data_IF_032194223475
#
_entry.id   IF_032194223475
#
_cell.length_a   1.000
_cell.length_b   1.000
_cell.length_c   1.000
_cell.angle_alpha   90.00
_cell.angle_beta   90.00
_cell.angle_gamma   90.00
#
_symmetry.space_group_name_H-M   'P 1'
#
loop_
_entity.id
_entity.type
_entity.pdbx_description
1 polymer ?
#
# COMPACT_ATOMS: atom_id res chain seq x y z
N UNK A 1 17.00 -9.22 5.56
CA UNK A 1 15.73 -8.42 3.92
C UNK A 1 16.14 -9.09 2.99
N UNK A 2 15.10 -10.52 2.67
CA UNK A 2 15.00 -11.09 1.42
C UNK A 2 14.18 -11.10 0.10
N UNK A 3 14.55 -9.68 -0.37
CA UNK A 3 13.94 -9.26 -1.40
C UNK A 3 14.04 -10.18 -2.87
N UNK A 4 13.09 -10.66 -3.44
CA UNK A 4 13.03 -11.54 -4.47
C UNK A 4 11.88 -10.53 -5.47
N UNK A 5 13.05 -10.52 -6.39
CA UNK A 5 12.50 -10.48 -7.53
C UNK A 5 11.18 -9.81 -8.11
N UNK A 6 11.14 -8.54 -8.75
CA UNK A 6 10.40 -7.95 -9.04
C UNK A 6 9.84 -8.61 -10.67
N UNK A 7 8.58 -8.41 -10.99
CA UNK A 7 7.97 -8.19 -12.91
C UNK A 7 8.79 -9.23 -13.47
N UNK A 8 8.01 -9.19 -14.65
CA UNK A 8 8.42 -9.86 -16.01
C UNK A 8 9.72 -9.19 -16.68
N UNK A 9 9.70 -7.85 -15.99
CA UNK A 9 11.33 -7.29 -16.69
C UNK A 9 11.96 -7.33 -15.80
N UNK A 10 12.59 -8.08 -14.58
CA UNK A 10 13.48 -8.54 -13.72
C UNK A 10 13.26 -9.85 -13.99
N UNK A 11 12.49 -10.36 -14.51
CA UNK A 11 13.00 -12.38 -14.50
C UNK A 11 13.23 -12.51 -16.44
N UNK A 12 13.03 -11.06 -16.48
CA UNK A 12 13.69 -11.10 -18.48
C UNK A 12 14.90 -10.88 -18.50
N UNK A 13 15.47 -9.87 -17.73
CA UNK A 13 17.09 -9.00 -17.41
C UNK A 13 17.81 -10.52 -16.47
N UNK A 14 17.12 -11.38 -15.91
CA UNK A 14 17.70 -12.23 -14.81
C UNK A 14 18.00 -13.76 -15.82
N UNK A 15 18.36 -13.37 -17.06
CA UNK A 15 18.30 -14.36 -18.26
C UNK A 15 19.78 -13.94 -18.36
N UNK A 16 20.15 -12.85 -18.23
CA UNK A 16 21.40 -12.48 -18.86
C UNK A 16 22.50 -11.40 -17.59
N UNK A 17 21.69 -10.86 -16.76
CA UNK A 17 22.25 -10.94 -15.81
C UNK A 17 21.97 -10.63 -14.02
N UNK A 18 22.65 -10.60 -13.31
CA UNK A 18 21.80 -10.77 -11.63
C UNK A 18 20.74 -9.59 -11.80
N UNK A 19 19.74 -9.05 -11.68
CA UNK A 19 19.37 -7.82 -11.35
C UNK A 19 18.36 -8.41 -10.40
N UNK A 20 18.25 -7.09 -9.19
CA UNK A 20 17.44 -7.32 -8.31
C UNK A 20 16.13 -5.71 -8.53
N UNK A 21 14.51 -6.12 -8.33
CA UNK A 21 14.21 -5.16 -8.61
C UNK A 21 13.69 -4.45 -7.10
N UNK A 22 13.71 -3.30 -7.35
CA UNK A 22 12.81 -2.41 -5.75
C UNK A 22 11.62 -1.99 -6.14
N UNK A 23 10.29 -2.28 -5.28
CA UNK A 23 9.49 -1.27 -5.26
C UNK A 23 9.12 -0.81 -4.16
N UNK A 24 8.38 0.65 -4.01
CA UNK A 24 8.62 1.40 -2.91
C UNK A 24 7.09 0.88 -2.40
N UNK A 25 6.71 0.26 -1.74
CA UNK A 25 5.44 -0.22 -1.28
C UNK A 25 5.23 -0.48 -0.01
N UNK A 26 6.49 -0.55 0.48
CA UNK A 26 7.01 -0.85 1.96
C UNK A 26 6.80 0.63 2.94
N UNK A 27 6.11 1.44 1.98
CA UNK A 27 5.80 2.78 2.69
C UNK A 27 4.23 2.41 3.35
N UNK A 28 3.78 1.88 2.91
CA UNK A 28 2.47 1.36 3.79
C UNK A 28 2.73 0.88 5.04
N UNK A 29 3.35 0.58 5.42
CA UNK A 29 4.24 -1.03 5.79
C UNK A 29 3.39 0.00 7.37
N UNK A 30 3.96 1.68 7.58
CA UNK A 30 3.77 2.59 8.70
C UNK A 30 2.03 2.63 8.80
N UNK A 31 1.51 2.50 7.68
CA UNK A 31 -0.35 2.40 8.20
C UNK A 31 -0.77 1.51 9.61
N UNK A 32 -0.73 0.24 9.19
CA UNK A 32 -0.51 -0.23 10.27
C UNK A 32 -0.22 -0.14 12.12
N UNK A 33 1.26 0.29 12.02
CA UNK A 33 2.16 0.50 13.18
C UNK A 33 0.87 1.45 13.53
N UNK A 34 1.14 2.88 13.33
CA UNK A 34 0.34 3.43 14.19
C UNK A 34 -0.98 3.43 14.36
N UNK A 35 -2.03 2.66 14.04
CA UNK A 35 -3.17 2.06 14.09
C UNK A 35 -3.38 0.81 15.76
N UNK A 36 -2.07 -0.05 15.59
CA UNK A 36 -2.33 -0.37 17.12
C UNK A 36 -1.40 -0.16 18.07
N UNK A 37 -0.64 1.52 17.35
CA UNK A 37 -0.04 2.69 18.39
C UNK A 37 1.38 1.85 18.51
N UNK A 38 1.53 1.06 17.98
CA UNK A 38 3.48 0.73 18.32
C UNK A 38 3.82 1.46 17.39
N UNK A 39 5.23 1.40 18.03
CA UNK A 39 6.67 1.51 17.82
C UNK A 39 6.89 1.54 16.39
N UNK A 40 7.62 1.88 15.30
CA UNK A 40 8.03 1.03 14.35
C UNK A 40 9.37 0.66 14.39
N UNK A 41 10.38 0.81 15.06
CA UNK A 41 11.15 -0.02 15.51
C UNK A 41 10.95 -1.02 16.50
N UNK A 42 9.86 -0.99 16.77
CA UNK A 42 9.44 -2.63 17.36
C UNK A 42 8.70 -3.73 17.20
N UNK A 43 8.63 -3.41 15.36
CA UNK A 43 7.86 -4.20 14.46
C UNK A 43 8.86 -4.57 13.69
N UNK A 44 8.51 -6.31 13.35
CA UNK A 44 9.07 -7.40 12.68
C UNK A 44 8.09 -7.64 11.92
N UNK A 45 8.53 -7.90 10.47
CA UNK A 45 7.72 -8.81 9.56
C UNK A 45 8.15 -9.44 8.35
N UNK A 46 7.65 -10.33 7.84
CA UNK A 46 8.15 -11.16 6.50
C UNK A 46 6.93 -11.11 5.58
N UNK A 47 7.13 -10.40 3.98
CA UNK A 47 6.14 -10.80 3.12
C UNK A 47 6.47 -11.58 2.27
N UNK A 48 5.78 -12.12 1.74
CA UNK A 48 5.46 -12.91 0.58
C UNK A 48 4.74 -12.90 -0.93
N UNK A 49 5.10 -13.42 -1.91
CA UNK A 49 4.55 -12.49 -3.00
C UNK A 49 4.95 -11.98 -4.32
N UNK A 50 4.41 -11.35 -5.43
CA UNK A 50 5.24 -11.09 -6.59
C UNK A 50 4.71 -9.21 -6.34
N UNK A 51 5.69 -8.61 -7.23
CA UNK A 51 5.80 -7.09 -7.24
C UNK A 51 4.23 -6.80 -7.75
N UNK A 52 3.51 -5.58 -6.53
CA UNK A 52 2.19 -5.47 -6.26
C UNK A 52 1.24 -6.59 -5.89
N UNK A 53 1.52 -7.75 -5.78
CA UNK A 53 0.89 -8.70 -5.20
C UNK A 53 1.36 -9.72 -4.01
N UNK A 54 2.01 -9.00 -2.94
CA UNK A 54 2.55 -9.39 -1.87
C UNK A 54 1.36 -9.63 -0.35
N UNK A 55 1.70 -10.15 0.74
CA UNK A 55 1.07 -10.38 1.93
C UNK A 55 2.37 -10.12 2.85
N UNK A 56 1.89 -9.24 4.24
CA UNK A 56 2.74 -9.44 5.17
C UNK A 56 2.14 -11.12 5.97
N UNK A 57 2.65 -12.09 5.40
CA UNK A 57 2.60 -13.40 6.01
C UNK A 57 3.07 -13.21 7.51
N UNK A 58 3.67 -13.16 8.04
CA UNK A 58 4.11 -12.72 9.32
C UNK A 58 4.01 -10.94 9.53
N UNK A 59 3.86 -10.59 10.76
CA UNK A 59 3.47 -9.48 11.25
C UNK A 59 3.78 -8.82 12.73
N UNK A 60 4.46 -8.78 13.42
CA UNK A 60 4.89 -9.36 14.92
C UNK A 60 5.88 -7.45 15.65
N UNK A 61 4.91 -7.54 16.55
CA UNK A 61 5.23 -6.23 17.72
C UNK A 61 6.10 -7.32 18.82
N UNK A 62 7.23 -6.63 19.39
CA UNK A 62 8.08 -7.01 20.48
C UNK A 62 7.90 -8.85 19.96
N UNK A 63 8.27 -9.54 18.74
CA UNK A 63 7.87 -10.74 18.19
C UNK A 63 6.89 -11.50 18.83
N UNK A 64 5.65 -10.77 19.01
CA UNK A 64 4.65 -11.32 19.22
C UNK A 64 3.43 -10.80 18.33
N UNK A 65 2.94 -11.78 17.56
CA UNK A 65 1.43 -11.87 16.57
C UNK A 65 1.04 -10.62 16.73
N UNK A 66 0.52 -9.47 15.67
CA UNK A 66 -0.25 -8.82 15.82
C UNK A 66 -1.09 -8.23 15.26
N UNK A 67 -1.28 -9.41 14.40
CA UNK A 67 -2.97 -9.89 13.49
C UNK A 67 -3.66 -9.25 14.56
N UNK A 68 -3.88 -10.20 15.49
CA UNK A 68 -5.12 -9.80 16.62
C UNK A 68 -5.09 -8.63 16.85
N UNK A 69 -4.53 -7.72 16.99
CA UNK A 69 -4.67 -6.01 17.74
C UNK A 69 -5.46 -5.47 15.71
N UNK A 70 -4.65 -5.35 14.84
CA UNK A 70 -4.61 -5.22 13.87
C UNK A 70 -6.12 -5.55 13.19
N UNK A 71 -6.92 -6.90 13.76
CA UNK A 71 -8.38 -7.08 13.18
C UNK A 71 -8.75 -6.46 14.31
N UNK A 72 -8.52 -6.11 15.24
CA UNK A 72 -9.75 -5.04 16.17
C UNK A 72 -9.51 -3.72 16.02
N UNK A 73 -8.58 -3.15 15.48
CA UNK A 73 -8.36 -1.89 15.25
C UNK A 73 -9.24 -1.52 13.43
N UNK A 74 -9.45 -2.47 12.49
CA UNK A 74 -9.82 -2.56 11.84
C UNK A 74 -11.51 -2.56 12.19
N UNK A 75 -12.14 -2.92 13.16
CA UNK A 75 -13.31 -2.89 13.43
C UNK A 75 -14.02 -1.16 13.36
N UNK A 76 -12.54 -0.38 13.78
CA UNK A 76 -13.03 0.85 13.86
C UNK A 76 -13.37 1.57 12.64
N UNK A 77 -14.39 1.89 12.51
CA UNK A 77 -14.65 3.00 11.39
C UNK A 77 -14.14 4.32 10.93
N UNK A 78 -13.22 4.80 11.38
CA UNK A 78 -11.85 5.50 11.16
C UNK A 78 -10.96 5.14 10.54
N UNK A 79 -10.69 3.78 11.01
CA UNK A 79 -9.20 2.65 10.57
C UNK A 79 -10.15 2.00 9.19
N UNK A 80 -11.19 2.01 9.17
CA UNK A 80 -11.86 1.09 7.96
C UNK A 80 -11.73 1.86 7.11
N UNK A 81 -12.15 3.20 6.89
CA UNK A 81 -12.39 3.85 5.63
C UNK A 81 -10.93 4.31 5.04
N UNK A 82 -9.85 4.38 5.55
CA UNK A 82 -8.46 4.44 5.65
C UNK A 82 -8.10 3.71 4.33
N UNK A 83 -8.45 3.00 4.10
CA UNK A 83 -7.76 1.30 3.43
C UNK A 83 -8.70 0.76 2.84
N UNK A 84 -10.38 0.88 2.63
CA UNK A 84 -11.06 -0.16 2.28
C UNK A 84 -11.26 -1.40 1.77
N UNK A 85 -10.11 -1.04 0.54
CA UNK A 85 -9.89 -2.66 -0.37
C UNK A 85 -8.97 -3.48 0.46
N UNK A 86 -8.30 -3.18 1.26
CA UNK A 86 -7.27 -3.73 1.79
C UNK A 86 -7.79 -4.27 3.08
N UNK A 87 -8.84 -3.53 3.80
CA UNK A 87 -9.27 -3.59 4.73
C UNK A 87 -10.42 -5.04 4.45
N UNK A 88 -11.06 -5.16 3.41
CA UNK A 88 -12.04 -6.43 2.85
C UNK A 88 -11.23 -7.40 2.40
N UNK A 89 -10.37 -7.36 1.46
CA UNK A 89 -9.47 -8.30 1.65
C UNK A 89 -8.76 -8.84 2.77
N UNK A 90 -8.18 -7.90 3.86
CA UNK A 90 -7.96 -8.57 5.10
C UNK A 90 -8.57 -9.25 6.09
N UNK A 91 -9.72 -9.05 6.10
CA UNK A 91 -11.03 -9.49 6.68
C UNK A 91 -11.46 -10.89 6.12
N UNK A 92 -11.38 -10.92 5.18
CA UNK A 92 -11.71 -12.36 4.24
C UNK A 92 -10.20 -13.77 3.90
N UNK A 93 -8.95 -12.82 3.94
CA UNK A 93 -8.13 -13.12 3.51
C UNK A 93 -7.13 -13.60 4.95
N UNK A 94 -7.39 -13.02 6.34
CA UNK A 94 -6.38 -13.31 7.05
C UNK A 94 -5.39 -12.29 6.99
N UNK A 95 -4.46 -11.97 5.80
CA UNK A 95 -3.50 -11.42 5.96
C UNK A 95 -2.91 -10.33 5.04
N UNK A 96 -2.74 -9.34 5.56
CA UNK A 96 -2.93 -7.84 4.64
C UNK A 96 -1.33 -7.69 4.02
N UNK A 97 -2.54 -7.00 2.64
CA UNK A 97 -1.89 -6.49 1.44
C UNK A 97 -0.92 -6.01 1.52
N UNK A 98 0.58 -5.39 1.12
CA UNK A 98 1.44 -4.69 0.70
C UNK A 98 0.76 -3.65 0.13
N UNK A 99 0.24 -3.37 -1.12
CA UNK A 99 -0.12 -2.29 -1.59
C UNK A 99 -1.59 -1.65 -1.15
N UNK A 100 -1.21 -0.12 -2.20
CA UNK A 100 -2.66 0.86 -1.40
C UNK A 100 -4.23 0.00 -1.92
N UNK A 101 -4.34 0.44 -1.35
CA UNK A 101 -6.49 0.10 -1.94
C UNK A 101 -6.17 0.08 -3.55
N UNK A 102 -6.26 1.04 -4.09
CA UNK A 102 -6.24 1.23 -5.73
C UNK A 102 -5.80 0.40 -6.16
N UNK A 103 -4.38 0.07 -5.89
CA UNK A 103 -3.70 -1.02 -6.98
C UNK A 103 -4.28 -2.34 -6.66
N UNK A 104 -4.88 -2.26 -5.48
CA UNK A 104 -5.64 -4.00 -4.80
C UNK A 104 -6.42 -4.00 -5.25
N UNK A 105 -7.28 -3.11 -5.90
CA UNK A 105 -8.64 -3.39 -6.59
C UNK A 105 -8.78 -3.76 -7.87
N UNK A 106 -7.59 -3.38 -8.68
CA UNK A 106 -7.67 -3.50 -9.93
C UNK A 106 -7.17 -4.96 -10.22
N UNK A 107 -6.13 -5.36 -9.23
CA UNK A 107 -6.19 -7.15 -9.52
C UNK A 107 -7.10 -7.48 -8.98
N UNK A 108 -8.20 -7.31 -8.13
CA UNK A 108 -9.57 -8.17 -7.64
C UNK A 108 -10.67 -7.67 -8.20
N UNK A 109 -11.34 -8.60 -9.39
CA UNK A 109 -12.70 -8.77 -9.84
C UNK A 109 -13.88 -7.96 -8.94
N UNK A 110 -13.98 -8.40 -7.64
CA UNK A 110 -14.86 -8.10 -6.67
C UNK A 110 -14.65 -6.54 -6.27
N UNK A 111 -13.94 -5.40 -6.71
CA UNK A 111 -14.18 -4.25 -6.32
C UNK A 111 -14.45 -3.33 -7.66
N UNK A 112 -13.96 -3.67 -8.59
CA UNK A 112 -14.23 -3.19 -9.63
C UNK A 112 -15.22 -3.46 -10.72
N UNK A 113 -15.91 -4.77 -10.68
CA UNK A 113 -16.74 -5.33 -11.99
C UNK A 113 -17.96 -4.22 -11.86
N UNK A 114 -18.26 -3.24 -11.08
CA UNK A 114 -20.04 -2.85 -11.35
C UNK A 114 -19.96 -1.22 -10.85
N UNK A 115 -20.49 -0.20 -11.36
CA UNK A 115 -20.39 0.93 -10.54
C UNK A 115 -20.84 1.25 -9.08
N UNK A 116 -21.81 0.16 -8.12
CA UNK A 116 -21.75 0.28 -7.18
C UNK A 116 -20.82 -0.09 -6.06
N UNK A 117 -20.08 -0.92 -6.89
CA UNK A 117 -19.08 -1.39 -6.04
C UNK A 117 -17.38 -1.03 -6.56
N UNK A 118 -17.43 0.25 -7.21
CA UNK A 118 -16.54 1.00 -7.42
C UNK A 118 -16.86 2.20 -6.78
N UNK A 119 -18.52 2.93 -6.15
CA UNK A 119 -18.49 3.84 -5.33
C UNK A 119 -18.32 3.14 -4.03
N UNK A 120 -18.80 2.41 -3.25
CA UNK A 120 -19.37 1.37 -2.28
C UNK A 120 -17.56 1.32 -1.87
N UNK A 121 -16.10 0.80 -2.51
CA UNK A 121 -15.07 0.19 -2.26
C UNK A 121 -13.91 1.14 -2.38
N UNK A 122 -14.05 2.29 -3.65
CA UNK A 122 -13.08 2.63 -4.23
C UNK A 122 -13.19 4.36 -4.28
N UNK A 123 -14.26 5.29 -3.67
CA UNK A 123 -14.25 6.19 -3.55
C UNK A 123 -14.06 6.86 -2.25
N UNK A 124 -14.26 6.05 -1.64
CA UNK A 124 -14.44 7.07 -0.04
C UNK A 124 -12.67 6.92 0.84
N UNK A 125 -12.38 6.28 0.25
CA UNK A 125 -10.77 5.75 1.05
C UNK A 125 -9.90 7.48 1.49
N UNK A 126 -9.92 7.08 2.81
CA UNK A 126 -8.94 8.73 2.75
C UNK A 126 -7.54 8.87 2.74
N UNK A 127 -6.82 7.91 2.68
CA UNK A 127 -5.20 7.51 2.04
C UNK A 127 -5.40 7.71 0.75
N UNK A 128 -3.75 7.59 0.65
CA UNK A 128 -3.60 7.59 -1.02
C UNK A 128 -3.98 6.83 -1.65
N UNK A 129 -4.44 6.95 -2.67
CA UNK A 129 -5.00 6.17 -4.18
C UNK A 129 -5.77 5.38 -3.42
N UNK A 130 -7.36 5.69 -3.13
CA UNK A 130 -8.52 4.74 -2.83
C UNK A 130 -9.14 4.03 -3.75
N UNK A 131 -8.43 4.40 -5.17
CA UNK A 131 -8.96 3.53 -6.27
C UNK A 131 -9.87 4.55 -7.16
N UNK A 132 -9.90 5.74 -6.99
CA UNK A 132 -10.27 6.65 -8.27
C UNK A 132 -9.99 6.19 -9.41
N UNK A 133 -10.96 6.41 -9.87
CA UNK A 133 -10.60 6.49 -11.82
C UNK A 133 -9.29 7.56 -12.18
N UNK A 134 -8.43 6.82 -12.94
CA UNK A 134 -7.17 8.20 -13.10
C UNK A 134 -6.77 8.63 -12.03
N UNK A 135 -6.79 7.85 -10.81
CA UNK A 135 -6.08 8.91 -9.74
C UNK A 135 -4.94 9.59 -9.79
N UNK A 136 -3.79 8.82 -10.53
CA UNK A 136 -2.35 8.45 -10.70
C UNK A 136 -1.98 9.73 -12.12
N UNK A 137 -3.06 9.78 -13.02
CA UNK A 137 -2.93 10.45 -14.09
C UNK A 137 -3.77 11.99 -13.58
N UNK A 138 -4.45 11.94 -12.49
CA UNK A 138 -4.88 13.63 -12.14
C UNK A 138 -3.73 13.91 -10.90
N UNK A 139 -3.14 12.95 -10.40
CA UNK A 139 -1.76 13.61 -9.45
C UNK A 139 -1.22 13.91 -10.58
N UNK A 140 -0.56 13.56 -11.80
CA UNK A 140 0.53 13.61 -12.34
C UNK A 140 -0.29 15.26 -13.45
N UNK A 141 -1.23 14.94 -13.31
CA UNK A 141 -1.92 16.66 -14.05
C UNK A 141 -1.76 17.89 -13.75
N UNK A 142 -1.74 17.64 -12.14
CA UNK A 142 -2.23 18.71 -11.31
C UNK A 142 -0.24 18.55 -11.24
N UNK A 143 0.38 18.19 -10.84
CA UNK A 143 1.64 18.11 -10.53
C UNK A 143 2.25 19.09 -11.89
N UNK A 144 2.03 18.59 -13.38
CA UNK A 144 2.66 19.60 -14.35
C UNK A 144 2.75 20.90 -13.83
N UNK A 145 1.46 21.64 -13.66
CA UNK A 145 0.94 22.68 -13.76
C UNK A 145 1.71 23.53 -12.09
N UNK A 146 2.37 22.71 -11.45
CA UNK A 146 2.70 23.50 -10.18
C UNK A 146 4.06 23.10 -9.58
N UNK A 147 4.66 22.02 -10.74
CA UNK A 147 6.15 21.87 -10.06
C UNK A 147 7.20 22.99 -9.54
N UNK A 148 7.39 23.58 -10.95
CA UNK A 148 7.95 24.73 -11.13
C UNK A 148 8.06 25.53 -9.21
N UNK A 149 6.84 26.13 -8.81
CA UNK A 149 6.19 26.53 -7.78
C UNK A 149 6.94 25.62 -6.45
N UNK A 150 6.78 24.11 -6.38
CA UNK A 150 6.41 23.45 -5.59
C UNK A 150 8.45 22.89 -5.35
N UNK A 151 9.06 23.15 -6.77
CA UNK A 151 10.34 22.77 -6.46
C UNK A 151 10.97 23.98 -5.99
N UNK A 152 10.69 25.20 -6.31
CA UNK A 152 11.22 26.47 -5.70
C UNK A 152 11.00 26.54 -4.31
N UNK A 153 10.14 26.57 -3.73
CA UNK A 153 9.30 26.45 -2.55
C UNK A 153 9.66 25.48 -1.43
N UNK A 154 10.02 24.36 -2.18
CA UNK A 154 11.41 23.12 -1.52
C UNK A 154 12.78 23.56 -1.13
N UNK A 155 13.31 24.44 -2.11
CA UNK A 155 14.42 25.07 -2.44
C UNK A 155 14.63 25.93 -1.55
N UNK A 156 13.97 27.08 -1.17
CA UNK A 156 14.05 27.64 -0.53
C UNK A 156 13.32 27.85 1.40
N UNK A 157 13.32 26.13 1.39
CA UNK A 157 13.43 25.88 3.09
C UNK A 157 14.68 25.78 3.13
N UNK A 158 14.87 26.37 4.80
CA UNK A 158 16.38 26.75 5.18
C UNK A 158 16.40 24.95 5.95
N UNK A 159 15.81 23.86 5.72
CA UNK A 159 15.43 22.39 5.99
C UNK A 159 15.25 21.76 5.20
N UNK A 160 15.85 20.47 4.27
CA UNK A 160 14.81 19.39 3.37
C UNK A 160 14.03 18.92 3.72
#
# INVERSE_FOLDING_TARGET
MRIRRDSSLCRGCNTFQSIQGVCGTTNYILSYVHWIGAPYNEITYTCAGINHLAWYIKYEWKGKDAYPLIHKAVEKPEIYNKEIVRNELFKHLGYYVTESSGHNSEYNWWFRKRPELIEKYCTHGTNWNPGEYAFILKEYQSREKMWKEKVQGWLDKETP
#
